data_IF_448568191722
#
_entry.id   IF_448568191722
#
_cell.length_a   1.000
_cell.length_b   1.000
_cell.length_c   1.000
_cell.angle_alpha   90.00
_cell.angle_beta   90.00
_cell.angle_gamma   90.00
#
_symmetry.space_group_name_H-M   'P 1'
#
loop_
_entity.id
_entity.type
_entity.pdbx_description
1 polymer ?
#
# COMPACT_ATOMS: atom_id res chain seq x y z
N UNK A 1 42.81 37.79 -13.94
CA UNK A 1 41.64 38.14 -14.31
C UNK A 1 40.57 36.64 -13.33
N UNK A 2 39.95 36.90 -12.29
CA UNK A 2 39.32 36.13 -11.55
C UNK A 2 38.38 35.54 -11.80
N UNK A 3 38.03 34.56 -12.50
CA UNK A 3 36.60 33.57 -12.66
C UNK A 3 35.84 33.58 -11.69
N UNK A 4 34.50 34.31 -11.88
CA UNK A 4 33.87 34.68 -10.90
C UNK A 4 32.92 32.93 -10.49
N UNK A 5 32.72 32.53 -9.67
CA UNK A 5 32.12 31.16 -9.22
C UNK A 5 30.26 31.57 -9.63
N UNK A 6 29.69 31.42 -10.30
CA UNK A 6 27.99 31.81 -10.13
C UNK A 6 27.22 30.35 -9.13
N UNK A 7 27.92 29.53 -9.32
CA UNK A 7 27.46 28.32 -8.51
C UNK A 7 26.16 28.90 -7.01
N UNK A 8 27.47 29.51 -6.52
CA UNK A 8 27.05 30.26 -4.74
C UNK A 8 25.87 30.72 -4.68
N UNK A 9 25.60 31.93 -6.23
CA UNK A 9 24.24 32.72 -5.83
C UNK A 9 23.16 31.54 -6.13
N UNK A 10 23.49 30.61 -7.11
CA UNK A 10 22.19 29.72 -7.34
C UNK A 10 21.45 29.16 -6.12
N UNK A 11 22.40 28.53 -5.63
CA UNK A 11 21.83 27.93 -4.46
C UNK A 11 21.71 29.06 -3.11
N UNK A 12 21.64 30.01 -3.09
CA UNK A 12 21.50 31.34 -2.39
C UNK A 12 19.94 32.06 -2.86
N UNK A 13 19.77 31.66 -4.61
CA UNK A 13 18.28 32.07 -4.54
C UNK A 13 17.97 30.78 -4.48
N UNK A 14 17.81 29.32 -4.67
CA UNK A 14 16.48 28.16 -4.51
C UNK A 14 17.10 28.95 -2.70
N UNK A 15 17.20 28.52 -2.09
CA UNK A 15 17.42 28.54 -0.85
C UNK A 15 16.48 29.81 -0.32
N UNK A 16 16.58 31.01 -0.52
CA UNK A 16 15.82 32.08 -0.70
C UNK A 16 14.17 32.33 -1.15
N UNK A 17 14.31 31.42 -2.44
CA UNK A 17 12.84 30.85 -2.67
C UNK A 17 12.00 29.96 -2.13
N UNK A 18 12.94 28.98 -1.57
CA UNK A 18 12.28 27.36 -0.39
C UNK A 18 11.65 29.00 0.59
N UNK A 19 13.07 29.54 1.18
CA UNK A 19 12.68 30.57 2.84
C UNK A 19 11.46 30.95 2.76
N UNK A 20 11.27 31.69 1.69
CA UNK A 20 10.22 32.55 0.82
C UNK A 20 8.64 31.90 1.02
N UNK A 21 8.80 30.37 0.65
CA UNK A 21 7.61 30.40 0.53
C UNK A 21 6.74 29.01 1.56
N UNK A 22 8.23 28.96 2.26
CA UNK A 22 7.28 28.13 3.97
C UNK A 22 6.62 28.92 4.47
N UNK A 23 6.69 30.63 4.46
CA UNK A 23 5.92 31.18 5.42
C UNK A 23 3.86 31.45 4.70
N UNK A 24 4.62 31.52 3.16
CA UNK A 24 3.31 31.50 2.42
C UNK A 24 2.53 30.28 2.81
N UNK A 25 2.79 29.33 2.62
CA UNK A 25 2.07 27.82 2.79
C UNK A 25 1.49 27.97 4.23
N UNK A 26 2.16 28.64 5.04
CA UNK A 26 1.06 28.48 6.80
C UNK A 26 0.09 29.04 6.67
N UNK A 27 -0.12 30.15 5.76
CA UNK A 27 -1.53 30.96 5.86
C UNK A 27 -2.62 31.23 4.57
N UNK A 28 -2.12 30.10 3.55
CA UNK A 28 -3.81 30.08 2.49
C UNK A 28 -3.90 28.74 2.63
N UNK A 29 -5.28 28.74 2.44
CA UNK A 29 -6.26 27.32 2.36
C UNK A 29 -5.73 26.58 1.51
N UNK A 30 -5.11 25.43 1.79
CA UNK A 30 -4.79 24.32 1.06
C UNK A 30 -5.47 23.74 0.40
N UNK A 31 -7.02 23.89 0.15
CA UNK A 31 -8.09 23.22 -0.28
C UNK A 31 -8.35 23.39 -1.58
N UNK A 32 -8.14 24.94 -1.74
CA UNK A 32 -8.73 24.99 -3.21
C UNK A 32 -7.29 25.12 -4.58
N UNK A 33 -8.34 24.18 -5.41
CA UNK A 33 -7.28 23.94 -6.30
C UNK A 33 -7.02 24.65 -7.32
N UNK A 34 -7.82 25.91 -7.23
CA UNK A 34 -7.22 27.34 -8.10
C UNK A 34 -5.64 28.01 -7.39
N UNK A 35 -5.41 27.42 -6.40
CA UNK A 35 -4.27 28.04 -5.76
C UNK A 35 -3.09 28.06 -6.30
N UNK A 36 -2.15 29.02 -6.09
CA UNK A 36 -0.54 28.93 -6.23
C UNK A 36 0.47 27.82 -5.61
N UNK A 37 -0.12 27.72 -4.58
CA UNK A 37 0.60 26.92 -3.27
C UNK A 37 0.04 25.39 -3.83
N UNK A 38 -1.16 25.01 -4.35
CA UNK A 38 -1.40 23.57 -5.14
C UNK A 38 -1.18 23.25 -6.06
N UNK A 39 -1.15 24.55 -7.14
CA UNK A 39 -0.54 24.40 -8.56
C UNK A 39 0.75 24.23 -8.34
N UNK A 40 1.71 24.50 -7.57
CA UNK A 40 3.00 24.63 -6.61
C UNK A 40 3.31 23.29 -6.55
N UNK A 41 2.66 22.81 -5.18
CA UNK A 41 2.45 21.42 -4.46
C UNK A 41 2.72 20.52 -5.56
N UNK A 42 1.57 20.42 -6.57
CA UNK A 42 1.19 19.25 -7.63
C UNK A 42 2.36 19.12 -8.39
N UNK A 43 2.76 20.79 -8.96
CA UNK A 43 3.98 20.68 -9.96
C UNK A 43 5.00 19.90 -9.21
N UNK A 44 5.84 20.31 -7.98
CA UNK A 44 6.29 19.59 -6.69
C UNK A 44 6.02 17.88 -6.75
N UNK A 45 4.88 17.35 -7.20
CA UNK A 45 4.73 16.33 -7.07
C UNK A 45 4.26 15.75 -5.89
N UNK A 46 4.05 16.45 -5.19
CA UNK A 46 2.88 16.39 -3.96
C UNK A 46 1.41 16.36 -4.27
N UNK A 47 0.92 14.84 -4.43
CA UNK A 47 -0.77 15.08 -4.61
C UNK A 47 -1.73 15.50 -3.61
N UNK A 48 -2.04 16.87 -3.94
CA UNK A 48 -3.15 17.61 -2.91
C UNK A 48 -4.41 17.68 -2.97
N UNK A 49 -5.10 16.58 -3.43
CA UNK A 49 -6.07 16.33 -4.43
C UNK A 49 -7.45 15.62 -2.79
N UNK A 50 -8.47 16.29 -2.73
CA UNK A 50 -9.33 15.90 -1.82
C UNK A 50 -10.03 14.65 -2.14
N UNK A 51 -9.58 13.76 -1.81
CA UNK A 51 -10.05 12.44 -2.29
C UNK A 51 -11.62 12.13 -1.39
N UNK A 52 -11.33 12.57 0.12
CA UNK A 52 -11.93 11.82 0.73
C UNK A 52 -13.86 12.82 0.96
N UNK A 53 -13.83 13.73 -0.05
CA UNK A 53 -14.72 14.33 -0.10
C UNK A 53 -15.63 14.53 -1.97
N UNK A 54 -14.78 13.38 -2.66
CA UNK A 54 -15.50 12.99 -3.95
C UNK A 54 -16.73 12.60 -3.88
N UNK A 55 -17.75 13.10 -4.74
CA UNK A 55 -19.27 13.07 -5.23
C UNK A 55 -18.98 11.50 -5.52
N UNK A 56 -20.08 10.82 -4.69
CA UNK A 56 -19.75 9.24 -4.70
C UNK A 56 -20.71 9.30 -6.51
N UNK A 57 -20.13 8.54 -7.30
CA UNK A 57 -21.15 7.90 -8.43
C UNK A 57 -21.67 6.76 -8.54
N UNK A 58 -21.64 6.49 -9.73
CA UNK A 58 -22.46 5.03 -10.07
C UNK A 58 -21.90 3.56 -9.16
N UNK A 59 -23.12 3.03 -8.17
CA UNK A 59 -22.62 1.28 -7.46
C UNK A 59 -22.11 1.10 -8.91
N UNK A 60 -21.24 0.32 -8.42
CA UNK A 60 -20.12 -1.01 -9.35
C UNK A 60 -21.13 -1.62 -8.96
N UNK A 61 -22.19 -2.76 -9.99
CA UNK A 61 -21.96 -4.13 -10.10
C UNK A 61 -21.12 -5.27 -10.01
N UNK A 62 -21.28 -6.61 -9.28
CA UNK A 62 -20.58 -7.39 -8.91
C UNK A 62 -20.16 -8.50 -10.20
N UNK A 63 -20.95 -8.26 -11.36
CA UNK A 63 -21.05 -8.71 -12.55
C UNK A 63 -20.26 -7.36 -13.51
N UNK A 64 -19.63 -6.56 -13.42
CA UNK A 64 -18.63 -5.80 -13.69
C UNK A 64 -16.93 -6.40 -13.57
N UNK A 65 -16.72 -6.28 -14.64
CA UNK A 65 -14.97 -6.10 -14.70
C UNK A 65 -13.85 -5.54 -13.77
N UNK A 66 -14.63 -4.04 -13.63
CA UNK A 66 -13.67 -3.70 -12.89
C UNK A 66 -14.12 -3.75 -11.19
N UNK A 67 -14.89 -4.37 -11.09
CA UNK A 67 -15.44 -5.11 -9.32
C UNK A 67 -14.23 -6.09 -9.20
N UNK A 68 -14.35 -6.84 -10.04
CA UNK A 68 -13.26 -7.98 -9.70
C UNK A 68 -11.85 -7.53 -9.68
N UNK A 69 -11.35 -6.38 -10.47
CA UNK A 69 -10.07 -5.75 -10.51
C UNK A 69 -10.03 -5.30 -8.77
N UNK A 70 -11.14 -4.45 -8.52
CA UNK A 70 -11.05 -3.77 -7.17
C UNK A 70 -10.81 -4.68 -5.63
N UNK A 71 -12.06 -5.70 -6.00
CA UNK A 71 -11.43 -6.55 -4.88
C UNK A 71 -10.47 -7.60 -4.84
N UNK A 72 -10.07 -7.91 -6.28
CA UNK A 72 -8.47 -8.67 -6.37
C UNK A 72 -7.35 -7.58 -5.45
N UNK A 73 -7.68 -6.32 -5.61
CA UNK A 73 -6.25 -5.61 -4.53
C UNK A 73 -6.91 -5.86 -2.93
N UNK A 74 -8.22 -5.89 -2.20
CA UNK A 74 -9.02 -6.15 -1.06
C UNK A 74 -8.26 -7.85 -0.88
N UNK A 75 -8.23 -8.26 -1.96
CA UNK A 75 -8.29 -9.87 -1.54
C UNK A 75 -6.34 -9.91 -1.31
N UNK A 76 -5.41 -9.11 -1.15
CA UNK A 76 -3.75 -8.99 -1.28
C UNK A 76 -3.86 -9.00 0.75
N UNK A 77 -4.36 -8.09 1.19
CA UNK A 77 -4.73 -8.62 2.39
C UNK A 77 -5.29 -9.41 3.47
N UNK A 78 -6.16 -10.42 2.58
CA UNK A 78 -6.56 -11.32 3.35
C UNK A 78 -6.32 -12.85 3.19
N UNK A 79 -6.27 -13.04 4.77
CA UNK A 79 -5.55 -14.04 5.22
C UNK A 79 -6.80 -15.19 5.72
N UNK A 80 -5.79 -16.19 6.86
CA UNK A 80 -6.96 -17.29 7.19
C UNK A 80 -7.66 -16.24 8.88
N UNK A 81 -7.68 -15.38 8.69
CA UNK A 81 -8.67 -14.61 9.74
C UNK A 81 -9.52 -13.57 9.39
N UNK A 82 -10.45 -13.37 10.48
CA UNK A 82 -11.66 -12.56 10.30
C UNK A 82 -11.40 -11.01 10.58
N UNK A 83 -10.09 -10.92 10.41
CA UNK A 83 -9.40 -9.53 11.08
C UNK A 83 -8.12 -8.78 9.65
N UNK A 84 -8.29 -7.91 9.43
CA UNK A 84 -6.76 -7.21 8.51
C UNK A 84 -6.71 -5.89 9.60
N UNK A 85 -5.36 -5.45 9.44
CA UNK A 85 -4.69 -4.58 10.11
C UNK A 85 -5.08 -2.96 8.99
N UNK A 86 -5.77 -1.78 9.97
CA UNK A 86 -6.06 -0.67 9.42
C UNK A 86 -4.60 -0.20 8.86
N UNK A 87 -4.70 0.63 7.64
CA UNK A 87 -3.92 1.53 7.46
C UNK A 87 -4.24 3.05 7.17
N UNK A 88 -3.07 3.79 6.74
CA UNK A 88 -3.43 5.27 6.15
C UNK A 88 -2.21 5.32 5.37
N UNK A 89 -0.80 4.41 5.41
CA UNK A 89 0.04 4.66 4.84
C UNK A 89 0.58 3.29 4.20
N UNK A 90 1.17 2.95 3.04
CA UNK A 90 1.78 2.08 2.91
C UNK A 90 2.51 1.11 3.57
N UNK A 91 3.46 2.19 4.65
CA UNK A 91 4.45 1.99 5.17
C UNK A 91 3.43 0.60 7.14
N UNK A 92 1.99 1.25 7.36
CA UNK A 92 1.40 0.63 8.06
C UNK A 92 1.03 -0.40 7.45
N UNK A 93 0.60 -0.36 6.42
CA UNK A 93 0.09 -1.80 5.01
C UNK A 93 0.79 -2.80 5.06
N UNK A 94 2.01 -2.69 4.76
CA UNK A 94 3.21 -3.60 4.76
C UNK A 94 3.55 -3.75 6.80
N UNK A 95 3.88 -2.96 7.70
CA UNK A 95 4.23 -3.21 8.72
C UNK A 95 2.89 -4.16 9.20
N UNK A 96 1.20 -4.06 8.81
CA UNK A 96 0.25 -4.89 9.83
C UNK A 96 0.23 -5.55 9.06
N UNK A 97 -0.32 -5.86 7.58
CA UNK A 97 -0.26 -6.97 7.16
C UNK A 97 0.72 -7.99 5.89
N UNK A 98 2.29 -7.56 6.34
CA UNK A 98 3.30 -8.57 5.92
C UNK A 98 2.78 -10.03 5.44
N UNK A 99 2.16 -10.83 6.37
CA UNK A 99 2.35 -12.18 6.17
C UNK A 99 0.97 -12.72 5.09
N UNK A 100 0.02 -11.38 4.71
CA UNK A 100 -1.34 -11.71 4.22
C UNK A 100 -0.54 -11.22 2.09
N UNK A 101 0.02 -10.46 2.78
CA UNK A 101 0.58 -9.84 1.61
C UNK A 101 1.79 -10.94 0.46
N UNK A 102 3.12 -11.24 1.70
CA UNK A 102 4.11 -12.30 1.31
C UNK A 102 2.94 -13.73 0.89
N UNK A 103 1.76 -13.86 1.75
CA UNK A 103 1.08 -15.05 1.26
C UNK A 103 0.79 -14.80 -0.17
N UNK A 104 -0.02 -13.70 -0.51
CA UNK A 104 -0.49 -14.00 -1.95
C UNK A 104 0.60 -13.73 -2.77
N UNK A 105 1.82 -13.38 -2.65
CA UNK A 105 2.69 -13.26 -3.34
C UNK A 105 3.48 -14.44 -3.81
N UNK A 106 3.42 -15.43 -2.72
CA UNK A 106 3.60 -17.08 -2.90
C UNK A 106 2.94 -17.39 -3.61
N UNK A 107 1.09 -17.29 -3.16
CA UNK A 107 0.67 -17.82 -4.46
C UNK A 107 0.57 -17.36 -5.39
N UNK A 108 0.76 -16.47 -5.77
CA UNK A 108 0.83 -16.31 -7.38
C UNK A 108 1.74 -16.54 -8.28
N UNK A 109 3.10 -16.56 -7.55
CA UNK A 109 4.46 -16.36 -8.17
C UNK A 109 5.36 -17.62 -7.15
N UNK A 110 4.83 -18.49 -7.12
CA UNK A 110 5.57 -19.58 -6.22
C UNK A 110 6.69 -20.00 -6.85
N UNK A 111 6.74 -20.45 -8.69
CA UNK A 111 8.18 -20.36 -9.25
C UNK A 111 9.10 -19.68 -9.21
N UNK A 112 8.88 -18.39 -9.08
CA UNK A 112 9.62 -17.15 -8.54
C UNK A 112 10.71 -17.63 -7.66
N UNK A 113 9.84 -17.76 -6.72
CA UNK A 113 10.43 -17.75 -5.05
C UNK A 113 11.07 -19.02 -4.77
N UNK A 114 11.13 -20.17 -5.33
CA UNK A 114 11.43 -21.34 -5.69
C UNK A 114 12.45 -21.71 -6.65
N UNK A 115 12.78 -21.12 -7.85
CA UNK A 115 13.69 -21.32 -8.63
C UNK A 115 14.76 -20.57 -8.45
N UNK A 116 15.16 -19.72 -7.82
CA UNK A 116 16.02 -18.82 -8.30
C UNK A 116 17.14 -19.71 -6.45
N UNK A 117 17.85 -20.84 -7.42
CA UNK A 117 18.70 -21.91 -6.53
C UNK A 117 19.76 -20.97 -6.15
N UNK A 118 20.17 -20.46 -6.54
CA UNK A 118 21.52 -19.10 -6.33
C UNK A 118 21.07 -18.55 -4.62
N UNK A 119 20.06 -17.86 -4.82
CA UNK A 119 19.82 -16.97 -2.98
C UNK A 119 19.18 -18.39 -2.55
N UNK A 120 18.49 -19.54 -2.66
CA UNK A 120 18.28 -20.57 -2.02
C UNK A 120 19.35 -21.02 -1.53
N UNK A 121 20.60 -21.35 -2.53
CA UNK A 121 22.09 -22.01 -1.52
C UNK A 121 22.80 -20.84 -1.17
N UNK A 122 22.61 -19.90 -0.94
CA UNK A 122 23.34 -18.36 -0.49
C UNK A 122 22.36 -18.63 1.18
N UNK A 123 21.60 -18.89 1.19
CA UNK A 123 20.62 -18.48 2.47
C UNK A 123 20.63 -19.57 3.05
N UNK A 124 20.39 -20.97 2.46
CA UNK A 124 21.08 -22.06 3.16
C UNK A 124 22.44 -22.03 3.73
N UNK A 125 23.41 -21.36 3.08
CA UNK A 125 24.72 -21.70 4.11
C UNK A 125 24.93 -20.45 4.83
N UNK A 126 23.71 -19.44 4.62
CA UNK A 126 23.91 -18.68 6.15
C UNK A 126 23.10 -18.89 6.96
N UNK A 127 22.18 -19.71 7.15
CA UNK A 127 21.19 -19.68 7.97
C UNK A 127 20.97 -21.69 7.97
N UNK A 128 21.60 -22.30 8.09
CA UNK A 128 21.70 -23.63 8.09
C UNK A 128 20.42 -24.40 8.87
N UNK A 129 20.25 -23.68 10.25
CA UNK A 129 19.40 -24.23 10.97
C UNK A 129 17.99 -23.84 10.58
N UNK A 130 17.70 -23.47 9.19
CA UNK A 130 16.47 -23.54 8.74
C UNK A 130 16.10 -24.29 7.87
N UNK A 131 15.16 -24.87 7.69
CA UNK A 131 14.27 -25.61 6.39
C UNK A 131 14.33 -24.87 5.56
N UNK A 132 15.20 -24.09 4.41
CA UNK A 132 14.60 -22.71 3.76
C UNK A 132 14.44 -23.58 2.29
N UNK A 133 12.85 -23.59 1.71
CA UNK A 133 11.99 -24.20 0.53
C UNK A 133 11.93 -23.15 -0.67
N UNK A 134 11.73 -21.84 -0.01
CA UNK A 134 11.38 -20.71 -0.54
C UNK A 134 11.92 -19.57 0.03
N UNK A 135 12.05 -18.45 -0.97
CA UNK A 135 12.66 -16.67 -0.82
C UNK A 135 12.01 -16.29 -1.97
N UNK A 136 11.41 -15.08 -0.63
CA UNK A 136 10.88 -13.91 -1.08
C UNK A 136 11.78 -12.44 -1.30
N UNK A 137 12.46 -12.17 -2.00
CA UNK A 137 13.62 -11.01 -2.27
C UNK A 137 12.54 -9.94 -1.28
N UNK A 138 13.23 -8.75 -0.85
CA UNK A 138 12.29 -7.66 0.17
C UNK A 138 12.11 -6.40 -0.75
N UNK A 139 13.06 -6.46 -2.19
CA UNK A 139 12.55 -5.87 -3.15
C UNK A 139 11.70 -5.87 -4.05
N UNK A 140 11.45 -7.64 -3.92
CA UNK A 140 10.37 -7.81 -5.12
C UNK A 140 8.80 -7.71 -3.75
N UNK A 141 8.83 -7.88 -1.99
CA UNK A 141 8.01 -7.51 -1.38
C UNK A 141 7.90 -5.72 -1.01
N UNK A 142 8.86 -5.02 -1.05
CA UNK A 142 8.40 -3.60 -1.36
C UNK A 142 7.92 -3.25 -2.60
N UNK A 143 8.52 -3.86 -3.78
CA UNK A 143 7.65 -3.32 -4.94
C UNK A 143 5.94 -3.68 -5.28
N UNK A 144 5.87 -4.76 -4.55
CA UNK A 144 4.32 -5.02 -4.61
C UNK A 144 3.60 -4.01 -3.42
N UNK A 145 3.92 -3.66 -2.32
CA UNK A 145 3.76 -2.85 -1.38
C UNK A 145 3.29 -1.80 -2.33
N UNK A 146 4.62 -1.03 -2.76
CA UNK A 146 4.18 0.25 -4.01
C UNK A 146 3.02 -0.17 -4.94
N UNK A 147 3.19 -1.25 -5.46
CA UNK A 147 2.33 -1.70 -6.42
C UNK A 147 1.01 -1.10 -5.89
N UNK A 148 0.71 -1.74 -4.97
CA UNK A 148 -0.42 -2.12 -4.47
C UNK A 148 -1.71 -1.18 -3.12
N UNK A 149 -0.35 -0.67 -2.56
CA UNK A 149 -0.75 0.57 -1.85
C UNK A 149 -0.04 1.66 -1.64
N UNK A 150 0.84 2.26 -2.95
CA UNK A 150 1.70 3.03 -3.17
C UNK A 150 2.18 3.78 -2.71
N UNK A 151 3.04 4.67 -2.70
CA UNK A 151 4.58 5.38 -2.25
C UNK A 151 5.65 4.31 -3.06
N UNK A 152 6.89 5.14 -2.23
CA UNK A 152 8.41 4.96 -2.68
C UNK A 152 9.09 5.14 -0.98
N UNK A 153 8.43 4.99 -0.10
CA UNK A 153 9.01 4.60 1.06
C UNK A 153 9.45 3.36 1.55
N UNK A 154 10.94 3.34 1.91
CA UNK A 154 11.11 1.62 2.37
C UNK A 154 10.97 1.44 3.14
N UNK A 155 10.44 0.34 3.12
CA UNK A 155 9.34 -0.74 4.61
C UNK A 155 10.44 -1.11 5.41
N UNK A 156 10.04 -1.35 6.66
CA UNK A 156 10.45 -2.13 8.07
C UNK A 156 10.30 -3.43 7.50
N UNK A 157 11.48 -4.03 7.37
CA UNK A 157 11.33 -5.32 7.27
C UNK A 157 11.20 -6.33 8.81
N UNK A 158 10.19 -6.98 8.72
CA UNK A 158 10.44 -8.03 10.28
C UNK A 158 9.99 -9.70 9.87
N UNK A 159 10.39 -9.97 11.05
CA UNK A 159 9.52 -11.45 11.06
C UNK A 159 8.03 -11.23 11.41
N UNK A 160 7.22 -11.86 10.92
CA UNK A 160 5.99 -12.14 11.04
C UNK A 160 5.68 -13.61 11.56
N UNK A 161 4.56 -14.01 11.55
CA UNK A 161 4.40 -14.90 12.11
C UNK A 161 4.46 -16.18 11.09
N UNK A 162 3.87 -15.81 9.56
CA UNK A 162 4.20 -17.12 9.07
C UNK A 162 5.69 -16.94 7.97
N UNK A 163 6.22 -15.53 7.96
CA UNK A 163 7.05 -15.13 7.56
C UNK A 163 8.01 -14.58 8.18
N UNK A 164 9.77 -15.49 7.98
CA UNK A 164 10.77 -15.02 8.96
C UNK A 164 11.22 -14.38 7.80
N UNK A 165 11.88 -12.84 8.32
CA UNK A 165 12.89 -12.36 7.64
C UNK A 165 14.47 -12.62 7.98
N UNK A 166 15.42 -12.67 6.77
CA UNK A 166 16.39 -13.11 6.85
C UNK A 166 17.25 -11.93 6.27
N UNK A 167 17.40 -11.19 7.31
CA UNK A 167 18.47 -9.83 7.16
C UNK A 167 20.18 -10.02 6.31
N UNK A 168 20.37 -11.09 6.72
CA UNK A 168 22.02 -10.95 5.57
C UNK A 168 21.46 -11.67 4.28
N UNK A 169 20.73 -12.37 3.77
CA UNK A 169 20.34 -12.83 2.42
C UNK A 169 19.23 -11.26 1.65
N UNK A 170 18.90 -10.97 2.60
CA UNK A 170 17.72 -9.85 2.47
C UNK A 170 16.59 -10.73 1.61
N UNK A 171 15.93 -11.26 2.12
CA UNK A 171 14.37 -12.26 1.79
C UNK A 171 13.86 -12.69 3.36
N UNK A 172 12.53 -12.86 2.77
CA UNK A 172 11.92 -13.58 3.42
C UNK A 172 11.78 -14.82 3.07
N UNK A 173 11.49 -16.36 4.37
CA UNK A 173 11.24 -17.42 4.32
C UNK A 173 9.83 -17.53 4.55
N UNK A 174 9.38 -18.65 4.16
CA UNK A 174 7.96 -19.54 4.92
C UNK A 174 8.94 -20.22 6.16
N UNK A 175 8.04 -20.04 7.44
CA UNK A 175 7.92 -21.39 8.19
C UNK A 175 7.27 -21.75 8.96
N UNK A 176 5.84 -21.29 8.58
CA UNK A 176 4.83 -22.12 8.86
C UNK A 176 4.06 -22.27 7.53
N UNK A 177 3.42 -23.42 7.49
CA UNK A 177 2.43 -23.79 6.62
C UNK A 177 1.07 -22.54 5.77
N UNK A 178 1.45 -22.04 4.62
CA UNK A 178 0.32 -21.08 3.89
C UNK A 178 -1.01 -21.75 4.51
N UNK A 179 -1.87 -20.74 4.60
CA UNK A 179 -3.42 -21.21 5.09
C UNK A 179 -4.09 -21.80 3.10
N UNK A 180 -4.93 -22.96 3.22
CA UNK A 180 -5.29 -23.52 2.08
C UNK A 180 -6.23 -22.93 2.09
N UNK A 181 -7.71 -22.22 3.49
CA UNK A 181 -8.61 -21.70 3.34
C UNK A 181 -8.29 -20.59 3.31
N UNK A 182 -8.49 -19.13 2.65
CA UNK A 182 -8.64 -17.82 3.07
C UNK A 182 -10.16 -17.19 3.74
N UNK A 183 -10.19 -16.00 3.88
CA UNK A 183 -11.39 -15.71 4.71
C UNK A 183 -12.09 -14.95 3.40
N UNK A 184 -13.59 -14.80 3.70
CA UNK A 184 -14.69 -14.93 2.49
C UNK A 184 -14.38 -13.27 2.83
N UNK A 185 -14.41 -12.93 1.26
CA UNK A 185 -14.54 -10.92 1.08
C UNK A 185 -16.14 -11.06 0.85
N UNK A 186 -17.18 -10.60 1.58
CA UNK A 186 -18.34 -10.04 1.42
C UNK A 186 -18.22 -8.53 0.96
N UNK A 187 -18.58 -8.32 0.09
CA UNK A 187 -18.88 -6.88 -0.42
C UNK A 187 -20.05 -6.34 -0.06
N UNK A 188 -20.27 -5.32 0.23
CA UNK A 188 -21.33 -4.05 1.23
C UNK A 188 -21.54 -3.27 0.17
N UNK A 189 -20.61 -2.48 -0.48
CA UNK A 189 -20.88 -1.22 -1.39
C UNK A 189 -19.29 -1.00 -2.30
N UNK A 190 -19.38 -1.01 -3.16
CA UNK A 190 -18.58 -0.73 -4.29
C UNK A 190 -19.18 0.14 -4.97
N UNK A 191 -18.28 1.62 -4.94
CA UNK A 191 -18.54 2.33 -6.00
C UNK A 191 -17.45 3.15 -6.59
N UNK A 192 -17.81 4.27 -7.97
CA UNK A 192 -16.45 4.60 -8.08
C UNK A 192 -16.88 6.29 -7.99
N UNK A 193 -15.92 7.22 -7.94
CA UNK A 193 -15.68 8.71 -7.99
C UNK A 193 -15.32 8.73 -9.21
N UNK A 194 -14.67 10.51 -8.84
CA UNK A 194 -13.65 10.88 -10.41
C UNK A 194 -12.32 9.97 -10.09
N UNK A 195 -11.64 10.17 -9.00
CA UNK A 195 -10.47 9.89 -9.07
C UNK A 195 -10.33 8.59 -8.05
N UNK A 196 -11.51 7.78 -7.32
CA UNK A 196 -11.16 6.91 -6.91
C UNK A 196 -12.18 5.28 -7.04
N UNK A 197 -11.82 4.43 -6.50
CA UNK A 197 -12.85 3.32 -5.83
C UNK A 197 -13.11 3.42 -4.62
N UNK A 198 -14.22 3.00 -4.23
CA UNK A 198 -14.50 3.11 -2.41
C UNK A 198 -14.97 1.77 -2.32
N UNK A 199 -14.56 0.98 -1.60
CA UNK A 199 -14.93 -0.61 -1.30
C UNK A 199 -15.19 -0.76 0.42
N UNK A 200 -16.98 -1.29 0.67
CA UNK A 200 -16.74 -1.47 1.66
C UNK A 200 -16.73 -2.93 1.93
N UNK A 201 -16.66 -3.21 3.04
CA UNK A 201 -16.58 -4.71 2.99
C UNK A 201 -16.93 -5.46 4.36
N UNK A 202 -16.86 -6.78 4.64
CA UNK A 202 -16.52 -7.65 5.67
C UNK A 202 -15.88 -9.15 5.15
N UNK A 203 -15.14 -9.26 6.36
CA UNK A 203 -14.75 -10.41 5.98
C UNK A 203 -15.04 -11.90 7.22
N UNK A 204 -15.59 -13.02 6.38
CA UNK A 204 -15.97 -14.40 7.14
C UNK A 204 -14.90 -15.73 7.14
N UNK A 205 -14.66 -15.89 8.51
CA UNK A 205 -14.04 -17.09 8.37
C UNK A 205 -13.84 -17.80 9.87
N UNK A 206 -14.14 -18.90 9.42
CA UNK A 206 -14.87 -19.73 10.40
C UNK A 206 -15.14 -19.93 11.59
N UNK A 207 -16.68 -19.81 10.87
CA UNK A 207 -17.85 -18.73 11.57
C UNK A 207 -17.53 -17.11 12.48
N UNK A 208 -16.54 -16.53 12.52
CA UNK A 208 -16.06 -14.79 13.00
C UNK A 208 -16.71 -14.40 11.72
N UNK A 209 -16.83 -13.00 11.87
CA UNK A 209 -17.11 -11.87 10.85
C UNK A 209 -16.34 -10.91 11.34
N UNK A 210 -16.18 -10.08 10.76
CA UNK A 210 -14.95 -8.95 10.88
C UNK A 210 -15.96 -7.51 10.95
N UNK A 211 -15.22 -6.56 11.53
CA UNK A 211 -16.26 -5.58 11.66
C UNK A 211 -16.12 -5.22 10.25
N UNK A 212 -17.06 -3.73 9.89
CA UNK A 212 -16.94 -3.42 8.51
C UNK A 212 -15.70 -2.58 8.19
N UNK A 213 -15.23 -3.01 6.94
CA UNK A 213 -14.19 -2.08 6.31
C UNK A 213 -14.37 -0.90 5.54
N UNK A 214 -13.65 0.06 5.08
CA UNK A 214 -13.89 1.30 4.12
C UNK A 214 -12.59 1.14 3.46
N UNK A 215 -12.06 0.93 2.19
CA UNK A 215 -11.44 1.21 1.74
C UNK A 215 -11.04 2.17 0.42
N UNK A 216 -10.16 3.20 0.58
CA UNK A 216 -10.21 3.82 -0.62
C UNK A 216 -9.43 3.17 -1.68
N UNK A 217 -9.47 3.38 -3.12
CA UNK A 217 -8.63 3.28 -4.17
C UNK A 217 -8.51 3.81 -5.20
N UNK A 218 -6.94 5.04 -5.10
CA UNK A 218 -6.78 5.66 -5.87
C UNK A 218 -6.32 5.58 -7.18
N UNK A 219 -7.05 5.73 -8.18
CA UNK A 219 -7.05 5.53 -10.11
C UNK A 219 -5.91 6.24 -10.60
N UNK A 220 -4.83 5.26 -11.23
CA UNK A 220 -3.50 5.85 -11.92
C UNK A 220 -4.05 6.00 -13.35
N UNK A 221 -3.34 6.92 -14.09
CA UNK A 221 -3.14 7.42 -15.50
C UNK A 221 -2.98 6.37 -16.44
N UNK A 222 -1.95 5.49 -16.05
CA UNK A 222 -1.84 4.30 -16.31
C UNK A 222 -3.13 3.21 -16.83
N UNK A 223 -4.18 3.46 -15.90
CA UNK A 223 -5.76 2.20 -15.59
C UNK A 223 -5.51 1.65 -14.59
N UNK A 224 -4.11 1.64 -14.03
CA UNK A 224 -3.98 0.51 -12.43
C UNK A 224 -5.10 1.53 -11.16
N UNK A 225 -4.73 1.26 -10.42
CA UNK A 225 -5.14 1.69 -9.04
C UNK A 225 -4.54 0.74 -7.69
N UNK A 226 -4.41 1.55 -6.71
CA UNK A 226 -3.64 1.30 -5.28
C UNK A 226 -4.37 1.37 -3.97
N UNK A 227 -4.40 1.26 -3.08
CA UNK A 227 -5.39 0.99 -2.00
C UNK A 227 -4.67 1.91 -0.80
N UNK A 228 -5.08 3.26 -0.88
CA UNK A 228 -4.43 4.43 -0.09
C UNK A 228 -4.80 4.31 1.21
N UNK A 229 -5.50 3.45 1.98
CA UNK A 229 -6.18 3.46 3.26
C UNK A 229 -7.02 2.47 3.49
N UNK A 230 -6.99 1.45 4.50
CA UNK A 230 -7.93 0.59 4.80
C UNK A 230 -8.54 1.23 6.24
N UNK A 231 -9.67 1.51 6.78
CA UNK A 231 -10.07 2.27 7.94
C UNK A 231 -11.26 0.51 7.99
N UNK A 232 -11.27 0.83 9.50
CA UNK A 232 -12.78 0.47 10.46
C UNK A 232 -13.85 1.20 10.14
N UNK A 233 -15.09 0.61 9.73
CA UNK A 233 -16.46 1.57 10.40
C UNK A 233 -16.87 1.44 11.38
N UNK A 234 -16.57 2.41 12.06
CA UNK A 234 -17.40 2.34 13.31
C UNK A 234 -19.11 2.16 12.86
N UNK A 235 -19.79 0.97 13.60
CA UNK A 235 -21.01 1.32 13.78
C UNK A 235 -21.77 2.08 14.18
N UNK A 236 -22.79 2.87 13.93
CA UNK A 236 -23.15 4.22 14.11
C UNK A 236 -23.82 3.28 15.21
N UNK A 237 -24.14 3.22 16.24
CA UNK A 237 -24.72 2.74 17.62
C UNK A 237 -26.00 4.34 16.87
N UNK A 238 -27.02 3.67 16.80
CA UNK A 238 -28.30 4.63 16.62
C UNK A 238 -28.43 4.96 18.28
N UNK A 239 -28.04 5.71 18.67
CA UNK A 239 -29.03 6.47 19.92
C UNK A 239 -29.99 6.75 19.44
N UNK A 240 -31.10 5.82 20.11
CA UNK A 240 -32.48 6.18 20.02
C UNK A 240 -32.60 7.60 20.06
#
# INVERSE_FOLDING_TARGET
MKIHRPQKYLYIIIVLIVLAVIPFTASCDTKDSSSLSYKLMTFLGFDMHDYENEVQGTPISSSDEKYDAIVSIVRILVSDSASIATFESPREAASGNADAILSYMLSENYSAYTGNLELLSKAKETYPQYNITTLIPVEDFEGVVYKYFGGDESVKNKSGVRFTYLPKVGAYTTTGAIPTKLADVDVILCYETENTYRVRFRLSYDGQTSPKYDAMLIKRDDGTMYMRFLREMKDSTNNT
#
